data_IF_543396766582
#
_entry.id   IF_543396766582
#
_cell.length_a   1.000
_cell.length_b   1.000
_cell.length_c   1.000
_cell.angle_alpha   90.00
_cell.angle_beta   90.00
_cell.angle_gamma   90.00
#
_symmetry.space_group_name_H-M   'P 1'
#
loop_
_entity.id
_entity.type
_entity.pdbx_description
1 polymer ?
#
# COMPACT_ATOMS: atom_id res chain seq x y z
N UNK A 1 10.46 -10.37 7.30
CA UNK A 1 9.24 -11.20 6.29
C UNK A 1 8.38 -10.23 6.18
N UNK A 2 7.36 -11.33 5.12
CA UNK A 2 6.30 -10.92 4.54
C UNK A 2 4.94 -10.20 5.40
N UNK A 3 4.75 -9.22 5.36
CA UNK A 3 3.87 -8.33 6.25
C UNK A 3 2.51 -8.45 5.29
N UNK A 4 2.63 -8.59 3.67
CA UNK A 4 1.21 -8.92 3.25
C UNK A 4 1.24 -10.52 3.52
N UNK A 5 1.81 -11.44 3.95
CA UNK A 5 1.28 -12.77 4.37
C UNK A 5 0.55 -12.63 5.59
N UNK A 6 1.17 -11.61 6.61
CA UNK A 6 0.20 -11.82 7.41
C UNK A 6 -0.85 -11.08 7.77
N UNK A 7 -1.33 -10.25 6.41
CA UNK A 7 -2.39 -9.63 6.31
C UNK A 7 -3.22 -10.70 5.46
N UNK A 8 -3.08 -11.76 4.46
CA UNK A 8 -3.70 -12.72 4.35
C UNK A 8 -4.33 -13.52 5.25
N UNK A 9 -2.98 -14.03 6.41
CA UNK A 9 -3.47 -14.55 7.27
C UNK A 9 -4.57 -14.11 8.00
N UNK A 10 -4.55 -12.51 8.87
CA UNK A 10 -5.79 -11.37 8.85
C UNK A 10 -7.21 -11.87 8.46
N UNK A 11 -6.88 -11.34 6.97
CA UNK A 11 -8.30 -11.43 6.11
C UNK A 11 -8.53 -13.17 6.36
N UNK A 12 -8.26 -14.31 6.30
CA UNK A 12 -8.16 -15.56 6.11
C UNK A 12 -9.00 -16.09 7.50
N UNK A 13 -9.14 -14.94 8.64
CA UNK A 13 -9.38 -15.72 9.95
C UNK A 13 -10.68 -14.76 10.21
N UNK A 14 -11.61 -14.83 10.41
CA UNK A 14 -13.03 -14.10 10.34
C UNK A 14 -13.15 -14.10 11.88
N UNK A 15 -13.14 -12.77 12.23
CA UNK A 15 -13.37 -12.58 13.81
C UNK A 15 -14.81 -13.40 14.53
N UNK A 16 -15.96 -13.28 13.67
CA UNK A 16 -16.85 -13.75 13.85
C UNK A 16 -17.15 -15.45 14.39
N UNK A 17 -15.91 -15.78 13.35
CA UNK A 17 -16.46 -17.67 13.30
C UNK A 17 -15.01 -18.28 13.49
N UNK A 18 -13.99 -17.37 14.22
CA UNK A 18 -12.98 -18.09 14.95
C UNK A 18 -12.41 -17.93 16.42
N UNK A 19 -12.18 -19.23 16.95
CA UNK A 19 -11.71 -19.32 18.02
C UNK A 19 -10.71 -18.24 18.30
N UNK A 20 -10.30 -17.74 19.69
CA UNK A 20 -9.51 -16.37 20.35
C UNK A 20 -8.22 -16.79 20.10
N UNK A 21 -7.83 -18.16 20.49
CA UNK A 21 -6.31 -18.65 20.00
C UNK A 21 -5.85 -18.29 18.49
N UNK A 22 -7.02 -18.39 18.15
CA UNK A 22 -6.78 -18.23 16.36
C UNK A 22 -6.65 -16.95 16.08
N UNK A 23 -7.65 -15.96 16.69
CA UNK A 23 -7.10 -14.70 16.51
C UNK A 23 -6.25 -14.09 16.79
N UNK A 24 -5.63 -14.33 18.63
CA UNK A 24 -4.15 -14.38 18.93
C UNK A 24 -3.17 -14.26 17.52
N UNK A 25 -3.43 -15.14 17.28
CA UNK A 25 -2.03 -15.63 16.23
C UNK A 25 -2.65 -14.53 14.74
N UNK A 26 -3.66 -14.77 14.42
CA UNK A 26 -3.51 -13.95 12.92
C UNK A 26 -4.09 -12.39 13.16
N UNK A 27 -3.42 -11.85 14.58
CA UNK A 27 -3.16 -10.51 14.68
C UNK A 27 -2.68 -9.42 14.16
N UNK A 28 -3.17 -8.51 13.22
CA UNK A 28 -2.17 -7.95 12.44
C UNK A 28 -1.52 -6.39 13.07
N UNK A 29 -1.18 -5.92 14.06
CA UNK A 29 -0.24 -5.47 14.72
C UNK A 29 -0.17 -3.97 13.38
N UNK A 30 -0.71 -2.49 14.52
CA UNK A 30 -0.92 -1.45 14.37
C UNK A 30 0.49 -0.77 13.75
N UNK A 31 1.20 -0.79 14.47
CA UNK A 31 3.27 -0.99 14.21
C UNK A 31 3.82 -1.11 12.79
N UNK A 32 2.94 -2.21 12.20
CA UNK A 32 3.36 -2.04 10.90
C UNK A 32 3.25 -1.27 10.01
N UNK A 33 2.45 -0.65 9.97
CA UNK A 33 2.04 0.71 9.40
C UNK A 33 2.77 2.19 9.79
N UNK A 34 2.97 2.06 10.82
CA UNK A 34 4.17 2.91 11.32
C UNK A 34 5.73 2.88 10.44
N UNK A 35 5.81 1.63 10.02
CA UNK A 35 7.21 1.26 9.35
C UNK A 35 6.52 1.84 7.85
N UNK A 36 5.53 1.74 7.53
CA UNK A 36 5.32 2.47 6.08
C UNK A 36 5.45 3.72 5.93
N UNK A 37 5.02 4.30 6.84
CA UNK A 37 4.61 6.16 7.10
C UNK A 37 6.21 6.50 7.56
N UNK A 38 7.14 5.56 8.14
CA UNK A 38 8.64 6.49 8.32
C UNK A 38 9.60 6.06 6.54
N UNK A 39 8.88 5.43 6.41
CA UNK A 39 9.52 4.80 4.85
C UNK A 39 8.78 5.75 3.53
N UNK A 40 7.94 6.10 3.54
CA UNK A 40 7.46 7.19 2.80
C UNK A 40 7.72 8.54 3.34
N UNK A 41 7.96 9.17 4.78
CA UNK A 41 8.49 10.32 4.93
C UNK A 41 10.05 10.28 4.03
N UNK A 42 10.54 9.45 4.51
CA UNK A 42 11.94 9.11 3.83
C UNK A 42 12.24 9.24 2.39
N UNK A 43 11.62 9.03 1.80
CA UNK A 43 11.48 8.88 0.37
C UNK A 43 10.91 10.45 -0.26
N UNK A 44 9.59 10.98 0.71
CA UNK A 44 9.33 12.09 0.34
C UNK A 44 10.47 13.06 0.80
N UNK A 45 10.99 12.96 1.39
CA UNK A 45 11.92 14.07 1.42
C UNK A 45 13.18 14.45 0.75
N UNK A 46 13.37 13.48 -0.06
CA UNK A 46 14.37 13.57 -1.45
C UNK A 46 13.35 13.78 -2.47
N UNK A 47 12.27 13.41 -2.72
CA UNK A 47 11.91 13.78 -3.99
C UNK A 47 11.00 14.87 -4.14
N UNK A 48 11.20 15.38 -5.53
CA UNK A 48 10.48 16.93 -5.96
C UNK A 48 9.34 17.03 -5.61
N UNK A 49 8.96 18.00 -5.07
CA UNK A 49 7.30 18.60 -4.88
C UNK A 49 6.18 18.02 -5.79
N UNK A 50 5.72 17.08 -5.56
CA UNK A 50 4.22 17.11 -6.54
C UNK A 50 3.48 17.60 -6.64
N UNK A 51 3.40 18.49 -8.19
CA UNK A 51 2.31 19.61 -8.43
C UNK A 51 1.38 19.57 -9.31
N UNK A 52 1.82 18.33 -9.86
CA UNK A 52 0.76 17.77 -10.76
C UNK A 52 0.42 16.05 -11.00
N UNK A 53 -0.53 15.92 -11.54
CA UNK A 53 -0.42 14.13 -11.77
C UNK A 53 0.33 13.76 -12.55
N UNK A 54 0.63 12.70 -12.26
CA UNK A 54 2.15 11.85 -13.12
C UNK A 54 1.29 10.82 -13.60
N UNK A 55 1.68 10.29 -14.91
CA UNK A 55 1.10 9.24 -15.59
C UNK A 55 1.96 7.99 -14.86
N UNK A 56 1.59 6.77 -14.89
CA UNK A 56 2.42 5.54 -14.41
C UNK A 56 3.77 5.50 -15.53
N UNK A 57 4.85 5.85 -15.12
CA UNK A 57 5.90 5.88 -15.98
C UNK A 57 7.36 5.82 -15.66
N UNK A 58 8.21 6.52 -16.09
CA UNK A 58 9.66 6.13 -14.78
C UNK A 58 10.70 5.11 -15.01
N UNK A 59 10.60 4.38 -16.26
CA UNK A 59 11.23 3.12 -16.13
C UNK A 59 10.54 1.83 -15.70
N UNK A 60 11.40 0.85 -16.49
CA UNK A 60 10.20 -0.97 -15.62
C UNK A 60 10.36 -1.03 -14.31
N UNK A 61 11.34 -0.72 -13.75
CA UNK A 61 10.84 -0.09 -12.26
C UNK A 61 9.96 0.15 -11.53
N UNK A 62 9.88 1.57 -11.78
CA UNK A 62 8.87 2.37 -11.23
C UNK A 62 7.34 1.62 -12.29
N UNK A 63 7.44 1.26 -13.36
CA UNK A 63 6.09 0.58 -13.90
C UNK A 63 5.80 -0.81 -13.30
N UNK A 64 6.27 -1.24 -12.90
CA UNK A 64 6.21 -2.60 -11.72
C UNK A 64 5.70 -2.14 -10.82
N UNK A 65 5.97 -1.34 -9.88
CA UNK A 65 5.55 -0.72 -8.90
C UNK A 65 4.22 -0.11 -8.60
N UNK A 66 4.00 0.44 -10.04
CA UNK A 66 2.62 1.46 -10.10
C UNK A 66 1.62 0.69 -10.70
N UNK A 67 1.92 -0.97 -11.35
CA UNK A 67 1.58 -2.58 -11.16
C UNK A 67 1.25 -2.54 -9.69
N UNK A 68 2.02 -3.28 -9.02
CA UNK A 68 1.54 -3.70 -7.89
C UNK A 68 0.91 -2.44 -7.16
N UNK A 69 1.13 -1.39 -6.97
CA UNK A 69 -0.20 -0.12 -6.76
C UNK A 69 -1.22 -0.27 -6.80
N UNK A 70 -1.50 -0.64 -8.05
CA UNK A 70 -3.34 -0.80 -8.59
C UNK A 70 -3.37 -2.39 -7.97
N UNK A 71 -2.69 -3.26 -7.84
CA UNK A 71 -3.05 -4.28 -7.22
C UNK A 71 -3.37 -4.55 -5.63
N UNK A 72 -2.72 -3.79 -5.03
CA UNK A 72 -2.61 -3.16 -3.45
C UNK A 72 -4.00 -2.98 -3.19
N UNK A 73 -4.30 -1.59 -4.28
CA UNK A 73 -5.48 -0.78 -3.82
C UNK A 73 -6.84 -1.69 -4.81
N UNK A 74 -6.40 -2.90 -5.18
CA UNK A 74 -8.14 -3.62 -5.57
C UNK A 74 -8.10 -4.64 -4.20
N UNK A 75 -7.04 -5.33 -3.86
CA UNK A 75 -7.27 -5.90 -2.61
C UNK A 75 -7.95 -5.02 -1.37
N UNK A 76 -7.58 -3.66 -0.97
CA UNK A 76 -7.77 -3.32 0.10
C UNK A 76 -9.38 -2.70 -0.56
N UNK A 77 -9.97 -2.25 -1.85
CA UNK A 77 -11.36 -2.31 -1.68
C UNK A 77 -11.96 -4.04 -1.32
N UNK A 78 -11.33 -4.52 -1.33
CA UNK A 78 -12.12 -6.08 -0.74
C UNK A 78 -11.70 -6.61 0.29
N UNK A 79 -10.84 -5.64 1.13
CA UNK A 79 -10.92 -5.94 2.87
C UNK A 79 -11.75 -4.65 3.60
N UNK A 80 -11.92 -3.60 2.88
CA UNK A 80 -12.64 -2.71 3.02
C UNK A 80 -14.30 -2.68 3.55
N UNK A 81 -14.69 -4.13 2.70
CA UNK A 81 -16.04 -4.68 2.74
C UNK A 81 -16.04 -5.61 4.21
N UNK A 82 -14.98 -6.57 3.82
CA UNK A 82 -14.65 -7.20 5.32
C UNK A 82 -14.42 -6.89 6.60
N UNK A 83 -13.80 -4.98 6.58
CA UNK A 83 -13.55 -4.26 7.64
C UNK A 83 -14.92 -4.07 8.05
N UNK A 84 -16.16 -3.44 7.58
CA UNK A 84 -17.21 -3.28 7.14
C UNK A 84 -18.50 -4.24 8.10
N UNK A 85 -17.97 -5.24 7.62
CA UNK A 85 -18.79 -6.33 7.96
C UNK A 85 -18.37 -7.07 9.35
N UNK A 86 -17.16 -6.10 10.29
CA UNK A 86 -16.68 -6.55 11.49
C UNK A 86 -16.16 -8.38 11.34
N UNK A 87 -15.42 -8.36 9.79
CA UNK A 87 -14.74 -9.73 10.10
C UNK A 87 -13.48 -9.69 10.08
N UNK A 88 -12.73 -8.26 10.04
CA UNK A 88 -11.47 -8.38 9.85
C UNK A 88 -10.84 -7.22 10.50
N UNK A 89 -9.88 -7.20 11.42
CA UNK A 89 -9.52 -5.75 12.06
C UNK A 89 -9.22 -4.67 11.34
N UNK A 90 -10.04 -3.19 11.80
CA UNK A 90 -9.51 -2.04 11.12
C UNK A 90 -7.95 -2.02 10.59
N UNK A 91 -6.89 -2.26 11.51
CA UNK A 91 -5.65 -2.04 11.17
C UNK A 91 -4.83 -2.94 10.27
N UNK A 92 -5.81 -3.64 9.47
CA UNK A 92 -5.26 -4.44 8.15
C UNK A 92 -5.95 -3.25 7.14
N UNK A 93 -7.25 -2.62 7.33
CA UNK A 93 -7.81 -1.95 5.89
C UNK A 93 -6.60 -0.37 6.16
N UNK A 94 -6.19 -0.22 7.28
CA UNK A 94 -5.00 0.98 6.86
C UNK A 94 -3.68 0.64 6.39
N UNK A 95 -3.05 0.03 6.99
CA UNK A 95 -2.16 -1.01 6.64
C UNK A 95 -2.17 -1.00 4.76
N UNK A 96 -3.14 -1.71 4.08
CA UNK A 96 -3.28 -1.72 2.94
C UNK A 96 -3.73 -0.21 2.11
N UNK A 97 -4.17 0.55 2.99
CA UNK A 97 -4.29 1.90 2.69
C UNK A 97 -2.54 2.37 2.08
N UNK A 98 -1.91 2.36 3.33
CA UNK A 98 -0.86 3.39 3.45
C UNK A 98 0.54 2.56 2.47
N UNK A 99 -0.13 1.32 2.24
CA UNK A 99 0.93 0.27 1.45
C UNK A 99 0.89 0.77 0.09
N UNK A 100 -0.62 1.39 -0.44
CA UNK A 100 -0.30 2.38 -1.45
C UNK A 100 0.26 3.04 -1.83
N UNK A 101 -0.24 4.14 -0.81
CA UNK A 101 0.78 4.87 -0.92
C UNK A 101 2.28 4.91 -0.89
N UNK A 102 3.14 4.23 -0.24
CA UNK A 102 4.24 3.79 -0.45
C UNK A 102 4.61 3.36 -1.47
N UNK A 103 3.96 2.57 -2.36
CA UNK A 103 4.06 1.95 -3.78
C UNK A 103 3.87 3.07 -4.61
N UNK A 104 3.57 4.56 -4.27
CA UNK A 104 3.47 5.39 -5.22
C UNK A 104 4.95 6.09 -4.83
N UNK A 105 5.22 6.34 -3.84
CA UNK A 105 6.11 7.31 -3.55
C UNK A 105 7.37 6.38 -3.54
N UNK A 106 7.78 5.19 -3.61
CA UNK A 106 8.60 4.40 -3.84
C UNK A 106 8.79 4.26 -5.75
N UNK A 107 7.74 4.17 -6.27
CA UNK A 107 7.78 4.76 -7.81
C UNK A 107 8.62 5.77 -8.39
N UNK A 108 8.29 7.13 -7.45
CA UNK A 108 8.69 8.06 -8.32
C UNK A 108 9.77 8.14 -7.39
N UNK A 109 10.36 7.72 -6.48
CA UNK A 109 11.81 7.33 -5.68
C UNK A 109 12.75 6.67 -6.99
N UNK A 110 12.38 5.50 -7.51
CA UNK A 110 13.19 4.77 -8.39
C UNK A 110 13.61 5.62 -9.67
N UNK A 111 11.79 5.98 -10.47
CA UNK A 111 12.14 6.57 -11.27
C UNK A 111 13.21 7.92 -11.46
N UNK A 112 13.18 8.68 -9.74
CA UNK A 112 14.20 9.73 -9.99
C UNK A 112 15.59 9.25 -9.58
N UNK A 113 15.85 8.40 -8.87
CA UNK A 113 17.46 7.64 -9.24
C UNK A 113 17.95 7.19 -10.22
N UNK A 114 16.59 6.81 -10.79
CA UNK A 114 17.39 6.02 -12.47
C UNK A 114 17.02 7.06 -13.67
N UNK A 115 17.11 8.80 -12.91
CA UNK A 115 17.27 9.45 -13.95
C UNK A 115 15.89 9.62 -14.82
N UNK A 116 14.97 8.82 -14.74
CA UNK A 116 14.16 8.78 -15.91
C UNK A 116 12.57 10.03 -15.70
N UNK A 117 12.36 10.73 -16.34
CA UNK A 117 11.55 11.69 -16.21
C UNK A 117 10.17 10.94 -16.41
N UNK A 118 9.16 11.57 -15.42
CA UNK A 118 7.97 11.45 -14.99
C UNK A 118 7.35 11.79 -16.24
N UNK A 119 5.92 11.16 -16.71
CA UNK A 119 4.88 12.01 -17.39
C UNK A 119 4.29 12.23 -16.92
N UNK A 120 3.89 13.88 -16.85
CA UNK A 120 2.66 14.83 -16.72
C UNK A 120 1.32 14.75 -17.30
N UNK A 121 0.32 14.10 -16.78
CA UNK A 121 -1.15 14.50 -17.22
C UNK A 121 -1.53 15.64 -17.65
N UNK A 122 -1.57 15.64 -19.06
CA UNK A 122 -2.86 16.84 -19.63
C UNK A 122 -3.90 16.85 -19.75
N UNK A 123 -4.61 16.90 -19.45
CA UNK A 123 -6.36 17.02 -19.94
C UNK A 123 -6.37 17.47 -21.35
N UNK A 124 -6.61 16.80 -22.41
CA UNK A 124 -7.21 17.44 -23.42
C UNK A 124 -7.89 18.45 -23.55
N UNK A 125 -8.17 19.26 -23.88
CA UNK A 125 -9.28 20.41 -24.32
C UNK A 125 -10.39 20.17 -25.01
#
# INVERSE_FOLDING_TARGET
MSRLFDVGSAVATPIQSSSDSKLKRAFFQPEHTDMLEKSIDAMDMELPPLKNFILPSGGKCAAHLHVARTLSRRAERRVVVLVQQEQVEPSVGVYMNRLSDYLFTAARFVAMKQNFEEKIYKKPK
#
